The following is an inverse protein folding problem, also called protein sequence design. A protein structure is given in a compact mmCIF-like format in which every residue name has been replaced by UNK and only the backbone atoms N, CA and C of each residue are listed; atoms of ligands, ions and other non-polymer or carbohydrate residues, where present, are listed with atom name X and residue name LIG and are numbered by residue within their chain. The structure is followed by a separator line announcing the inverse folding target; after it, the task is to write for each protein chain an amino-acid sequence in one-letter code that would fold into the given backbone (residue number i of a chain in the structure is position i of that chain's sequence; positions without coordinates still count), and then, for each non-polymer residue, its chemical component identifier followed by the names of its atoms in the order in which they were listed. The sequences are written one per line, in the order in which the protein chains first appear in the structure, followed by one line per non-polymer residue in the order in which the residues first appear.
data_IF_520354431852
#
_entry.id   IF_520354431852
#
_cell.length_a   1.000
_cell.length_b   1.000
_cell.length_c   1.000
_cell.angle_alpha   90.00
_cell.angle_beta   90.00
_cell.angle_gamma   90.00
#
_symmetry.space_group_name_H-M   'P 1'
#
loop_
_entity.id
_entity.type
_entity.pdbx_description
1 polymer ?
#
# COMPACT_ATOMS: atom_id res chain seq x y z
N UNK A 1 -32.75 43.51 16.20
CA UNK A 1 -31.39 44.78 15.37
C UNK A 1 -30.65 44.72 15.90
N UNK A 2 -29.43 43.60 16.16
CA UNK A 2 -28.61 42.87 15.13
C UNK A 2 -28.00 41.61 15.42
N UNK A 3 -28.58 40.36 14.92
CA UNK A 3 -27.89 39.54 15.26
C UNK A 3 -26.54 39.28 14.26
N UNK A 4 -25.36 39.27 15.23
CA UNK A 4 -24.37 39.66 14.51
C UNK A 4 -23.98 37.73 14.14
N UNK A 5 -23.94 37.95 13.00
CA UNK A 5 -23.62 36.05 12.66
C UNK A 5 -22.30 35.86 13.15
N UNK A 6 -22.45 34.37 13.29
CA UNK A 6 -20.92 33.48 13.40
C UNK A 6 -20.73 33.01 11.80
N UNK A 7 -19.64 34.10 11.36
CA UNK A 7 -18.76 33.35 10.02
C UNK A 7 -18.40 31.96 10.46
N UNK A 8 -19.32 30.95 10.20
CA UNK A 8 -18.39 29.29 10.00
C UNK A 8 -17.69 29.48 8.54
N UNK A 9 -16.16 29.84 9.03
CA UNK A 9 -14.91 29.71 8.15
C UNK A 9 -14.99 27.89 8.24
N UNK A 10 -15.57 27.36 7.80
CA UNK A 10 -15.12 26.20 7.42
C UNK A 10 -13.81 25.94 7.01
N UNK A 11 -13.07 25.30 7.89
CA UNK A 11 -11.23 25.02 7.77
C UNK A 11 -11.04 24.04 6.11
N UNK A 12 -11.37 24.37 5.04
CA UNK A 12 -11.15 23.15 4.05
C UNK A 12 -9.85 23.11 4.31
N UNK A 13 -10.28 21.83 4.69
CA UNK A 13 -9.02 20.26 5.40
C UNK A 13 -8.10 20.68 4.00
N UNK A 14 -7.01 20.96 4.60
CA UNK A 14 -5.60 21.06 3.08
C UNK A 14 -5.23 20.02 2.37
N UNK A 15 -6.50 19.89 1.43
CA UNK A 15 -6.30 18.62 0.63
C UNK A 15 -5.22 18.87 -0.50
N UNK A 16 -4.36 19.57 -0.58
CA UNK A 16 -3.34 19.93 -1.49
C UNK A 16 -2.20 19.09 -0.63
N UNK A 17 -2.15 19.08 0.40
CA UNK A 17 -1.10 18.30 1.00
C UNK A 17 -1.14 16.87 0.89
N UNK A 18 -2.35 16.28 1.31
CA UNK A 18 -3.18 14.91 1.49
C UNK A 18 -2.73 14.54 -0.30
N UNK A 19 -3.33 15.34 -1.13
CA UNK A 19 -2.94 14.99 -2.61
C UNK A 19 -1.94 14.64 -3.10
N UNK A 20 -0.69 15.90 -2.11
CA UNK A 20 0.62 15.53 -2.53
C UNK A 20 1.02 14.19 -1.83
N UNK A 21 0.83 14.04 -0.67
CA UNK A 21 1.37 12.67 0.07
C UNK A 21 1.05 11.57 -0.52
N UNK A 22 -0.61 11.45 -1.03
CA UNK A 22 -1.16 10.45 -1.96
C UNK A 22 -0.07 9.98 -3.58
N UNK A 23 0.29 11.35 -3.98
CA UNK A 23 1.16 11.07 -5.23
C UNK A 23 2.49 10.73 -4.60
N UNK A 24 2.73 10.73 -3.99
CA UNK A 24 4.37 10.50 -3.32
C UNK A 24 3.93 9.42 -3.05
N UNK A 25 3.15 8.40 -2.45
CA UNK A 25 3.00 6.94 -2.08
C UNK A 25 2.76 6.32 -3.33
N UNK A 26 2.02 6.67 -4.09
CA UNK A 26 1.63 5.85 -5.39
C UNK A 26 2.85 5.65 -6.18
N UNK A 27 4.41 6.89 -6.20
CA UNK A 27 5.04 7.11 -6.90
C UNK A 27 6.17 6.11 -6.19
N UNK A 28 6.05 5.50 -5.16
CA UNK A 28 7.39 4.60 -4.74
C UNK A 28 7.06 2.95 -5.05
N UNK A 29 8.13 3.06 -5.21
CA UNK A 29 8.70 1.58 -6.38
C UNK A 29 7.99 0.38 -5.22
N UNK A 30 7.37 -0.16 -4.66
CA UNK A 30 6.67 -1.03 -4.27
C UNK A 30 5.74 -2.46 -4.91
N UNK A 31 5.36 -3.18 -4.30
CA UNK A 31 4.59 -4.29 -4.55
C UNK A 31 3.51 -3.59 -4.26
N UNK A 32 2.22 -3.64 -5.48
CA UNK A 32 0.94 -3.60 -5.27
C UNK A 32 0.41 -3.68 -4.01
N UNK A 33 0.41 -5.08 -3.12
CA UNK A 33 0.32 -5.29 -2.33
C UNK A 33 0.51 -4.37 -1.04
N UNK A 34 1.70 -3.75 -1.15
CA UNK A 34 2.37 -3.06 -0.27
C UNK A 34 1.47 -1.49 -0.09
N UNK A 35 1.57 -1.46 -1.27
CA UNK A 35 0.70 0.33 -1.32
C UNK A 35 -0.70 0.20 -1.25
N UNK A 36 -1.17 -0.93 -1.29
CA UNK A 36 -2.48 -1.01 -0.81
C UNK A 36 -2.61 -1.30 0.67
N UNK A 37 -1.98 -1.75 1.20
CA UNK A 37 -1.54 -1.83 3.08
C UNK A 37 -0.89 -0.76 3.20
N UNK A 38 0.07 0.39 2.61
CA UNK A 38 0.05 1.33 2.97
C UNK A 38 -1.45 2.54 3.04
N UNK A 39 -1.81 2.65 1.99
CA UNK A 39 -2.74 3.32 1.86
C UNK A 39 -4.32 2.86 2.98
N UNK A 40 -4.49 1.89 3.53
CA UNK A 40 -5.30 1.75 4.45
C UNK A 40 -4.42 2.15 5.54
N UNK A 41 -3.22 1.67 6.30
CA UNK A 41 -2.60 2.24 7.20
C UNK A 41 -2.61 3.34 7.16
N UNK A 42 -2.10 4.29 6.01
CA UNK A 42 -1.88 5.83 6.37
C UNK A 42 -3.74 6.60 6.44
N UNK A 43 -4.59 6.03 6.11
CA UNK A 43 -5.84 6.23 5.80
C UNK A 43 -6.40 6.33 6.96
N UNK A 44 -5.80 5.39 8.20
CA UNK A 44 -6.48 5.38 9.44
C UNK A 44 -5.50 6.21 10.34
N UNK A 45 -3.70 6.75 10.00
CA UNK A 45 -3.72 7.15 10.85
C UNK A 45 -3.28 9.07 10.27
N UNK A 46 -3.77 8.99 9.05
CA UNK A 46 -4.18 10.53 9.00
C UNK A 46 -4.60 11.54 9.88
N UNK A 47 -5.63 10.90 10.05
CA UNK A 47 -6.20 11.62 11.38
C UNK A 47 -5.77 11.98 12.80
N UNK A 48 -4.71 11.05 13.09
CA UNK A 48 -3.46 10.96 14.32
C UNK A 48 -2.61 11.68 13.81
N UNK A 49 -2.45 11.71 12.24
CA UNK A 49 -0.92 12.66 11.94
C UNK A 49 -1.48 14.21 12.45
N UNK A 50 -2.48 14.26 11.84
CA UNK A 50 -2.79 16.27 12.27
C UNK A 50 -2.53 16.37 13.45
N UNK A 51 -3.01 15.58 14.69
CA UNK A 51 -3.17 15.63 15.63
C UNK A 51 -1.50 15.78 16.47
N UNK A 52 -0.81 14.85 15.68
CA UNK A 52 0.04 14.99 16.18
C UNK A 52 1.29 16.13 15.89
N UNK A 53 1.01 16.62 14.26
CA UNK A 53 1.61 17.64 13.92
C UNK A 53 0.99 18.98 14.63
N UNK A 54 0.11 19.17 14.99
CA UNK A 54 -0.62 20.43 16.08
C UNK A 54 0.36 20.38 17.46
N UNK A 55 0.70 18.75 17.68
CA UNK A 55 1.50 18.64 19.14
C UNK A 55 3.43 18.77 18.95
N UNK A 56 3.28 19.30 17.68
CA UNK A 56 5.10 18.90 17.13
C UNK A 56 5.85 17.88 16.94
N UNK A 57 5.31 16.42 17.24
CA UNK A 57 6.16 15.73 17.68
C UNK A 57 6.79 15.04 16.28
N UNK A 58 6.33 15.80 15.05
CA UNK A 58 6.69 14.98 13.76
C UNK A 58 7.79 15.97 13.04
N UNK A 59 8.98 16.20 13.67
CA UNK A 59 9.87 17.19 13.00
C UNK A 59 11.03 16.63 12.39
N UNK A 60 10.76 15.68 11.73
CA UNK A 60 12.24 15.05 10.79
C UNK A 60 11.23 14.86 9.32
N UNK A 61 12.10 15.02 7.83
CA UNK A 61 11.89 14.78 7.14
C UNK A 61 12.70 13.50 6.65
N UNK A 62 11.51 12.54 6.55
CA UNK A 62 11.81 11.27 6.24
C UNK A 62 12.38 11.28 4.83
N UNK A 63 13.46 10.46 4.50
CA UNK A 63 13.59 10.23 2.91
C UNK A 63 13.01 9.06 2.47
N UNK A 64 13.04 9.35 1.01
CA UNK A 64 12.13 8.47 -0.02
C UNK A 64 12.52 6.99 0.46
N UNK A 65 13.67 6.84 0.01
CA UNK A 65 14.02 5.36 0.47
C UNK A 65 14.03 4.76 2.01
N UNK A 66 13.73 5.80 2.89
CA UNK A 66 13.71 5.05 4.15
C UNK A 66 11.89 5.10 4.18
N UNK A 67 11.45 5.98 3.52
CA UNK A 67 9.88 4.94 3.98
C UNK A 67 9.20 4.08 2.89
N UNK A 68 10.45 4.01 1.99
CA UNK A 68 10.10 2.37 1.06
C UNK A 68 10.56 1.15 2.30
N UNK A 69 11.61 1.11 2.68
CA UNK A 69 11.86 0.13 3.78
C UNK A 69 11.14 0.02 4.74
N UNK A 70 10.39 1.00 5.46
CA UNK A 70 9.46 1.24 6.34
C UNK A 70 8.18 0.52 6.89
N UNK A 71 7.90 0.95 4.97
CA UNK A 71 6.52 0.02 4.65
C UNK A 71 6.41 -1.14 4.24
N UNK A 72 7.72 -1.40 3.44
CA UNK A 72 7.68 -3.16 3.51
C UNK A 72 7.99 -3.88 4.59
N UNK A 73 8.62 -2.95 5.57
CA UNK A 73 9.22 -3.57 6.84
C UNK A 73 7.46 -3.78 7.97
N UNK A 74 7.13 -2.86 8.10
CA UNK A 74 5.46 -2.73 8.56
C UNK A 74 4.43 -3.67 7.65
N UNK A 75 4.57 -3.70 6.18
CA UNK A 75 3.51 -4.87 5.60
C UNK A 75 4.14 -6.33 5.97
N UNK A 76 5.50 -6.55 6.15
CA UNK A 76 6.13 -7.94 6.25
C UNK A 76 6.09 -8.57 7.51
N UNK A 77 6.06 -7.30 8.68
CA UNK A 77 5.52 -7.82 10.39
C UNK A 77 3.95 -8.10 10.74
N UNK A 78 3.03 -7.04 9.88
CA UNK A 78 1.50 -7.65 9.89
C UNK A 78 1.14 -8.55 8.95
N UNK A 79 2.06 -9.09 8.13
CA UNK A 79 1.81 -10.23 7.28
C UNK A 79 2.27 -11.42 8.47
N UNK A 80 3.15 -11.36 8.89
CA UNK A 80 4.01 -12.24 9.53
C UNK A 80 2.73 -12.43 10.97
N UNK A 81 2.32 -11.56 11.13
CA UNK A 81 1.28 -11.33 12.55
C UNK A 81 -0.35 -12.08 11.89
N UNK A 82 -0.37 -12.25 10.59
CA UNK A 82 -2.02 -12.60 10.32
C UNK A 82 -1.25 -13.89 9.79
N UNK A 83 -0.03 -14.25 9.54
CA UNK A 83 0.37 -15.66 9.51
C UNK A 83 -0.38 -16.39 10.85
N UNK A 84 0.28 -15.92 11.75
CA UNK A 84 0.26 -16.50 13.18
C UNK A 84 -0.99 -16.39 13.34
N UNK A 85 -1.71 -15.26 13.20
CA UNK A 85 -3.66 -15.35 13.37
C UNK A 85 -4.38 -16.37 13.01
N UNK A 86 -3.73 -17.23 11.74
CA UNK A 86 -4.64 -17.64 11.05
C UNK A 86 -3.96 -19.45 10.82
N UNK A 87 -3.25 -19.99 12.30
CA UNK A 87 -2.65 -21.11 12.40
C UNK A 87 -1.41 -20.85 12.17
N UNK A 88 -0.87 -20.05 11.58
CA UNK A 88 0.48 -20.50 10.68
C UNK A 88 1.75 -20.30 11.97
N UNK A 89 3.20 -20.78 11.54
CA UNK A 89 4.07 -20.75 12.37
C UNK A 89 4.85 -19.38 12.69
N UNK A 90 5.26 -19.07 13.89
CA UNK A 90 5.60 -17.53 14.14
C UNK A 90 7.56 -17.77 13.33
N UNK A 91 7.71 -16.30 12.86
CA UNK A 91 9.06 -16.21 12.44
C UNK A 91 9.63 -15.42 13.53
N UNK A 92 11.17 -16.28 13.23
CA UNK A 92 12.29 -14.68 14.11
C UNK A 92 11.91 -13.50 13.30
N UNK A 93 12.12 -12.71 14.15
CA UNK A 93 11.91 -10.85 13.73
C UNK A 93 12.88 -10.45 12.66
N UNK A 94 13.87 -10.69 13.07
CA UNK A 94 15.18 -10.09 12.34
C UNK A 94 15.36 -11.05 11.08
N UNK A 95 14.63 -12.40 10.56
CA UNK A 95 13.76 -12.91 9.42
C UNK A 95 12.95 -12.13 8.66
N UNK A 96 12.19 -12.01 9.30
CA UNK A 96 11.26 -10.96 8.74
C UNK A 96 12.34 -10.05 7.94
N UNK A 97 12.59 -9.29 8.36
CA UNK A 97 12.97 -7.48 8.43
C UNK A 97 14.01 -8.29 7.45
N UNK A 98 14.95 -9.55 7.12
CA UNK A 98 15.81 -9.58 5.66
C UNK A 98 15.25 -9.87 5.42
N UNK A 99 14.38 -10.72 4.97
CA UNK A 99 13.76 -11.13 3.90
C UNK A 99 12.80 -10.43 2.97
N UNK A 100 12.32 -9.24 4.44
CA UNK A 100 11.36 -8.10 3.34
C UNK A 100 13.07 -6.87 2.83
N UNK A 101 13.65 -6.79 3.26
CA UNK A 101 14.61 -6.18 2.39
C UNK A 101 15.04 -6.93 0.95
N UNK A 102 15.30 -7.88 1.28
CA UNK A 102 15.65 -8.83 -0.22
C UNK A 102 14.77 -9.16 -0.94
N UNK A 103 12.97 -9.14 -0.46
CA UNK A 103 12.18 -9.10 -1.31
C UNK A 103 12.18 -7.74 -1.93
N UNK A 104 12.14 -6.78 -1.29
CA UNK A 104 12.28 -5.18 -1.87
C UNK A 104 13.31 -4.95 -3.31
N UNK A 105 14.44 -5.58 -2.92
CA UNK A 105 15.91 -5.52 -3.95
C UNK A 105 15.58 -6.36 -5.08
N UNK A 106 14.98 -7.44 -4.66
CA UNK A 106 14.57 -8.42 -6.33
C UNK A 106 13.39 -7.14 -6.97
N UNK A 107 12.35 -7.05 -6.05
CA UNK A 107 11.48 -6.07 -7.14
C UNK A 107 12.44 -5.27 -7.49
N UNK A 108 12.69 -4.21 -7.28
CA UNK A 108 13.53 -3.22 -7.89
C UNK A 108 14.67 -4.01 -8.80
N UNK A 109 15.38 -5.09 -8.76
CA UNK A 109 16.07 -5.57 -10.04
C UNK A 109 15.00 -5.69 -11.06
N UNK A 110 14.03 -6.49 -11.19
CA UNK A 110 12.71 -6.86 -11.99
C UNK A 110 12.37 -5.48 -12.47
N UNK A 111 12.65 -4.21 -11.97
CA UNK A 111 11.98 -2.78 -12.63
C UNK A 111 13.40 -2.18 -13.39
N UNK A 112 14.28 -2.40 -12.71
CA UNK A 112 15.62 -2.26 -13.69
C UNK A 112 16.04 -2.84 -15.33
N UNK A 113 15.73 -4.58 -15.11
CA UNK A 113 15.41 -4.57 -16.40
C UNK A 113 13.60 -5.04 -16.89
N UNK A 114 13.71 -3.94 -17.81
CA UNK A 114 12.47 -4.55 -18.73
C UNK A 114 12.21 -5.91 -19.13
N UNK A 115 11.91 -6.89 -18.52
CA UNK A 115 11.50 -8.29 -19.33
C UNK A 115 10.56 -7.89 -19.98
N UNK A 116 11.34 -7.59 -21.63
CA UNK A 116 10.52 -7.73 -22.78
C UNK A 116 8.65 -8.87 -22.32
N UNK A 117 7.84 -8.00 -22.90
CA UNK A 117 6.43 -8.78 -22.52
C UNK A 117 6.44 -9.99 -22.57
N UNK A 118 6.06 -11.13 -22.30
CA UNK A 118 6.41 -12.46 -22.64
C UNK A 118 5.34 -12.30 -23.54
N UNK A 119 5.76 -12.61 -24.58
CA UNK A 119 4.27 -12.27 -25.86
C UNK A 119 2.81 -13.64 -25.20
N UNK A 120 2.49 -12.64 -24.59
CA UNK A 120 0.76 -12.93 -24.07
C UNK A 120 0.19 -13.60 -25.60
N UNK A 121 0.34 -14.54 -26.39
CA UNK A 121 -0.60 -14.93 -27.45
C UNK A 121 -2.02 -14.24 -26.99
N UNK A 122 -2.67 -13.44 -27.98
CA UNK A 122 -4.10 -12.95 -27.87
C UNK A 122 -4.79 -14.60 -27.53
N UNK A 123 -5.16 -14.73 -26.29
CA UNK A 123 -5.81 -16.06 -25.95
C UNK A 123 -7.11 -15.78 -26.99
N UNK A 124 -7.39 -16.39 -28.15
CA UNK A 124 -8.26 -16.13 -29.03
C UNK A 124 -9.70 -17.22 -28.12
N UNK A 125 -10.59 -17.02 -27.76
CA UNK A 125 -11.48 -17.69 -27.19
C UNK A 125 -12.03 -18.47 -27.95
N UNK A 126 -12.65 -20.20 -28.17
CA UNK A 126 -12.98 -20.82 -28.62
C UNK A 126 -14.23 -21.20 -27.94
N UNK A 127 -15.56 -21.35 -28.05
CA UNK A 127 -16.83 -22.02 -27.72
C UNK A 127 -16.11 -23.36 -26.98
N UNK A 128 -16.97 -23.85 -25.80
CA UNK A 128 -16.99 -25.05 -25.55
C UNK A 128 -17.43 -25.56 -26.36
N UNK A 129 -17.07 -27.40 -26.61
CA UNK A 129 -17.46 -28.20 -27.17
C UNK A 129 -19.08 -28.61 -26.75
N UNK A 130 -19.97 -28.99 -28.41
CA UNK A 130 -20.92 -29.61 -27.41
C UNK A 130 -21.25 -30.11 -26.17
N UNK A 131 -21.94 -30.24 -25.43
CA UNK A 131 -22.24 -30.53 -24.43
C UNK A 131 -21.29 -30.39 -23.16
N UNK A 132 -20.36 -29.38 -23.28
CA UNK A 132 -19.49 -28.83 -21.99
C UNK A 132 -19.61 -27.24 -21.96
N UNK A 133 -19.95 -27.14 -20.50
CA UNK A 133 -19.76 -25.74 -19.59
C UNK A 133 -18.44 -25.30 -19.47
N UNK A 134 -18.04 -24.17 -19.49
CA UNK A 134 -17.07 -23.30 -19.16
C UNK A 134 -17.07 -22.60 -17.80
N UNK A 135 -17.06 -22.99 -16.51
CA UNK A 135 -17.17 -22.94 -15.48
C UNK A 135 -15.87 -21.69 -15.12
N UNK A 136 -16.17 -20.32 -15.09
CA UNK A 136 -15.72 -19.36 -14.55
C UNK A 136 -15.88 -19.56 -12.91
N UNK A 137 -14.63 -19.75 -12.21
CA UNK A 137 -14.86 -19.94 -11.14
C UNK A 137 -14.44 -18.43 -10.30
N UNK A 138 -14.89 -17.34 -9.70
CA UNK A 138 -14.85 -16.24 -9.64
C UNK A 138 -14.01 -16.75 -8.25
N UNK A 139 -12.97 -16.76 -8.02
CA UNK A 139 -11.94 -16.41 -6.63
C UNK A 139 -12.00 -17.31 -5.85
N UNK A 140 -11.22 -18.42 -5.54
CA UNK A 140 -11.41 -19.28 -4.30
C UNK A 140 -10.46 -18.03 -3.35
N UNK A 141 -11.01 -17.88 -2.14
CA UNK A 141 -10.83 -17.31 -1.12
C UNK A 141 -9.72 -18.02 0.02
#
# INVERSE_FOLDING_TARGET
MDLASESCVGAASDDSKQRRFWKLLWKINTPHKVRHFAWRACKDILPTKENLVRRKVLAEEWDALQIERMIIVAWALWASRNKVRIGGVKKSAPKIVNNALEHLAEYQACIKDPEKPHSVQPAFWKPPPLNKFKIICPWHR
#
